data_IF_989485516225
#
_entry.id   IF_989485516225
#
_cell.length_a   1.000
_cell.length_b   1.000
_cell.length_c   1.000
_cell.angle_alpha   90.00
_cell.angle_beta   90.00
_cell.angle_gamma   90.00
#
_symmetry.space_group_name_H-M   'P 1'
#
loop_
_entity.id
_entity.type
_entity.pdbx_description
1 polymer ?
#
# COMPACT_ATOMS: atom_id res chain seq x y z
N UNK A 1 -25.11 -26.97 -20.30
CA UNK A 1 -24.98 -26.76 -18.73
C UNK A 1 -25.88 -25.05 -18.85
N UNK A 2 -26.34 -24.98 -18.50
CA UNK A 2 -27.00 -23.31 -17.73
C UNK A 2 -26.88 -23.07 -16.42
N UNK A 3 -26.19 -21.58 -16.50
CA UNK A 3 -25.98 -21.55 -14.83
C UNK A 3 -26.12 -19.62 -14.90
N UNK A 4 -26.46 -19.35 -13.65
CA UNK A 4 -26.47 -18.05 -13.61
C UNK A 4 -25.22 -17.39 -12.78
N UNK A 5 -24.61 -18.18 -12.35
CA UNK A 5 -22.75 -17.73 -11.82
C UNK A 5 -21.63 -17.36 -13.03
N UNK A 6 -21.88 -16.11 -13.48
CA UNK A 6 -20.78 -15.85 -14.18
C UNK A 6 -19.78 -15.96 -14.28
N UNK A 7 -19.61 -15.95 -12.41
CA UNK A 7 -17.91 -15.90 -12.41
C UNK A 7 -17.02 -17.61 -12.67
N UNK A 8 -18.35 -18.44 -12.02
CA UNK A 8 -18.40 -20.28 -12.61
C UNK A 8 -18.08 -20.01 -14.13
N UNK A 9 -18.53 -19.63 -15.06
CA UNK A 9 -18.79 -20.01 -16.36
C UNK A 9 -17.16 -19.05 -16.97
N UNK A 10 -17.21 -17.95 -16.79
CA UNK A 10 -16.24 -17.11 -17.12
C UNK A 10 -14.85 -17.88 -16.47
N UNK A 11 -15.09 -18.26 -15.09
CA UNK A 11 -13.07 -19.12 -14.67
C UNK A 11 -13.59 -20.48 -15.15
N UNK A 12 -14.38 -21.14 -15.85
CA UNK A 12 -13.88 -22.36 -16.32
C UNK A 12 -14.02 -22.62 -17.88
N UNK A 13 -14.42 -21.43 -18.50
CA UNK A 13 -14.32 -21.30 -20.31
C UNK A 13 -13.21 -20.15 -20.17
N UNK A 14 -13.17 -18.76 -20.18
CA UNK A 14 -12.52 -17.97 -21.11
C UNK A 14 -11.15 -17.59 -20.29
N UNK A 15 -11.55 -17.70 -19.04
CA UNK A 15 -10.19 -17.81 -18.18
C UNK A 15 -9.61 -19.10 -17.80
N UNK A 16 -10.09 -20.21 -18.23
CA UNK A 16 -9.71 -21.37 -17.59
C UNK A 16 -8.36 -21.97 -18.05
N UNK A 17 -7.61 -21.36 -19.24
CA UNK A 17 -6.04 -21.71 -19.68
C UNK A 17 -5.57 -20.66 -18.84
N UNK A 18 -5.68 -19.65 -18.62
CA UNK A 18 -4.63 -18.84 -17.71
C UNK A 18 -4.39 -19.35 -16.49
N UNK A 19 -5.68 -19.16 -15.79
CA UNK A 19 -6.03 -20.35 -14.37
C UNK A 19 -5.05 -21.54 -14.24
N UNK A 20 -5.60 -22.44 -15.06
CA UNK A 20 -4.91 -23.65 -15.61
C UNK A 20 -3.10 -23.52 -15.28
N UNK A 21 -2.21 -22.44 -16.45
CA UNK A 21 -1.24 -21.76 -16.64
C UNK A 21 -0.67 -21.15 -15.39
N UNK A 22 -1.29 -21.04 -14.41
CA UNK A 22 -0.59 -20.01 -13.10
C UNK A 22 -1.00 -21.27 -11.92
N UNK A 23 -1.37 -22.07 -12.20
CA UNK A 23 -1.66 -23.39 -10.99
C UNK A 23 -3.02 -23.05 -10.42
N UNK A 24 -3.73 -22.50 -10.88
CA UNK A 24 -5.08 -21.87 -9.78
C UNK A 24 -4.63 -21.52 -8.85
N UNK A 25 -3.32 -20.72 -8.66
CA UNK A 25 -2.91 -19.85 -7.72
C UNK A 25 -3.68 -18.15 -7.66
N UNK A 26 -4.51 -18.02 -6.47
CA UNK A 26 -5.33 -16.83 -6.23
C UNK A 26 -6.75 -16.91 -6.20
N UNK A 27 -7.12 -17.74 -7.25
CA UNK A 27 -8.39 -18.51 -7.50
C UNK A 27 -9.12 -18.57 -6.34
N UNK A 28 -10.28 -17.94 -6.12
CA UNK A 28 -11.07 -18.68 -4.57
C UNK A 28 -12.01 -19.81 -5.38
N UNK A 29 -11.80 -20.92 -3.99
CA UNK A 29 -12.10 -22.16 -4.38
C UNK A 29 -11.55 -23.05 -5.69
N UNK A 30 -10.48 -22.62 -5.67
CA UNK A 30 -9.55 -23.33 -6.35
C UNK A 30 -9.75 -24.85 -6.63
N UNK A 31 -10.32 -25.84 -5.46
CA UNK A 31 -10.24 -27.23 -5.81
C UNK A 31 -11.59 -27.01 -6.14
N UNK A 32 -12.53 -26.70 -6.33
CA UNK A 32 -13.84 -26.97 -6.59
C UNK A 32 -13.61 -26.45 -8.35
N UNK A 33 -13.54 -25.56 -8.67
CA UNK A 33 -13.11 -25.39 -10.13
C UNK A 33 -12.77 -26.11 -10.94
N UNK A 34 -11.76 -26.68 -10.11
CA UNK A 34 -10.68 -28.32 -10.83
C UNK A 34 -11.34 -29.05 -10.72
N UNK A 35 -12.17 -29.90 -9.82
CA UNK A 35 -12.90 -30.74 -10.01
C UNK A 35 -14.06 -30.93 -10.94
N UNK A 36 -14.64 -29.80 -11.38
CA UNK A 36 -15.61 -29.26 -11.85
C UNK A 36 -14.85 -29.34 -13.49
N UNK A 37 -13.88 -28.64 -14.12
CA UNK A 37 -13.16 -29.03 -15.21
C UNK A 37 -12.75 -30.32 -14.90
N UNK A 38 -12.39 -31.26 -14.40
CA UNK A 38 -12.28 -32.55 -14.28
C UNK A 38 -13.09 -33.73 -14.96
N UNK A 39 -14.07 -32.92 -14.17
CA UNK A 39 -15.90 -33.93 -14.44
C UNK A 39 -15.97 -33.40 -15.70
N UNK A 40 -16.07 -32.22 -16.40
CA UNK A 40 -16.19 -31.74 -17.73
C UNK A 40 -15.43 -32.87 -18.18
N UNK A 41 -14.22 -32.86 -18.12
CA UNK A 41 -13.44 -33.52 -19.60
C UNK A 41 -13.22 -35.02 -19.50
N UNK A 42 -13.77 -35.80 -18.29
CA UNK A 42 -13.95 -37.56 -18.24
C UNK A 42 -15.39 -37.33 -19.32
N UNK A 43 -16.13 -36.80 -19.74
CA UNK A 43 -17.32 -36.49 -20.47
C UNK A 43 -16.70 -36.99 -22.10
N UNK A 44 -16.99 -37.93 -22.52
CA UNK A 44 -17.43 -38.54 -24.10
C UNK A 44 -17.30 -36.92 -24.75
N UNK A 45 -18.42 -36.08 -24.51
CA UNK A 45 -19.13 -35.16 -26.05
C UNK A 45 -18.32 -34.15 -25.42
N UNK A 46 -18.71 -32.91 -26.39
CA UNK A 46 -18.45 -31.45 -26.06
C UNK A 46 -19.70 -31.26 -24.81
N UNK A 47 -19.07 -30.17 -23.84
CA UNK A 47 -19.73 -29.59 -22.88
C UNK A 47 -19.64 -28.19 -22.96
N UNK A 48 -21.09 -27.88 -23.21
CA UNK A 48 -21.28 -26.43 -23.52
C UNK A 48 -21.74 -25.47 -22.46
N UNK A 49 -21.17 -24.51 -21.81
CA UNK A 49 -21.36 -24.03 -20.52
C UNK A 49 -22.32 -22.36 -21.18
N UNK A 50 -23.64 -22.27 -20.55
CA UNK A 50 -23.99 -20.57 -21.10
C UNK A 50 -24.34 -20.18 -19.69
N UNK A 51 -24.18 -18.92 -19.76
CA UNK A 51 -24.24 -18.30 -18.36
C UNK A 51 -25.73 -17.45 -19.24
N UNK A 52 -26.53 -17.51 -18.36
CA UNK A 52 -28.37 -17.14 -18.14
C UNK A 52 -28.07 -15.96 -17.05
N UNK A 53 -28.97 -15.27 -17.22
CA UNK A 53 -29.48 -14.25 -16.62
C UNK A 53 -30.26 -14.69 -15.36
N UNK A 54 -30.11 -14.84 -14.06
CA UNK A 54 -30.65 -15.35 -13.01
C UNK A 54 -32.16 -14.57 -13.08
N UNK A 55 -33.13 -15.55 -12.59
CA UNK A 55 -34.77 -15.16 -12.32
C UNK A 55 -35.17 -15.07 -13.96
N UNK A 56 -34.74 -15.66 -14.89
CA UNK A 56 -35.00 -15.27 -16.53
C UNK A 56 -36.14 -16.05 -16.98
N UNK A 57 -36.77 -17.29 -16.33
CA UNK A 57 -38.21 -17.95 -16.46
C UNK A 57 -37.46 -18.90 -16.83
N UNK A 58 -36.05 -19.79 -17.08
CA UNK A 58 -35.72 -20.57 -17.36
C UNK A 58 -35.81 -21.43 -16.37
N UNK A 59 -37.05 -22.56 -16.48
CA UNK A 59 -37.35 -23.43 -15.69
C UNK A 59 -36.35 -24.21 -14.33
N UNK A 60 -35.17 -24.75 -15.33
CA UNK A 60 -34.21 -25.61 -14.87
C UNK A 60 -33.42 -24.92 -13.96
N UNK A 61 -32.90 -23.39 -14.25
CA UNK A 61 -32.45 -22.50 -12.93
C UNK A 61 -33.31 -21.91 -11.90
N UNK A 62 -34.41 -21.97 -12.14
CA UNK A 62 -35.36 -21.90 -11.02
C UNK A 62 -35.35 -22.60 -10.24
N UNK A 63 -35.73 -23.64 -10.71
CA UNK A 63 -35.59 -25.24 -10.11
C UNK A 63 -33.91 -25.26 -9.20
N UNK A 64 -32.89 -25.10 -9.77
CA UNK A 64 -31.94 -25.16 -9.30
C UNK A 64 -31.65 -24.38 -8.26
N UNK A 65 -32.06 -22.80 -8.19
CA UNK A 65 -31.95 -21.62 -7.38
C UNK A 65 -32.64 -22.08 -6.04
N UNK A 66 -34.48 -23.16 -6.13
CA UNK A 66 -35.11 -23.64 -4.88
C UNK A 66 -34.22 -24.37 -4.25
N UNK A 67 -33.60 -25.52 -5.03
CA UNK A 67 -32.69 -26.20 -4.23
C UNK A 67 -31.78 -25.96 -3.73
N UNK A 68 -30.22 -24.70 -3.97
CA UNK A 68 -30.16 -23.95 -3.28
C UNK A 68 -30.27 -23.05 -2.14
N UNK A 69 -31.48 -22.63 -2.26
CA UNK A 69 -32.27 -22.24 -1.12
C UNK A 69 -32.27 -23.42 0.03
N UNK A 70 -33.17 -24.59 -0.30
CA UNK A 70 -33.40 -25.40 0.41
C UNK A 70 -32.45 -25.84 0.97
N UNK A 71 -30.83 -26.26 0.71
CA UNK A 71 -30.03 -26.19 0.99
C UNK A 71 -29.05 -25.68 2.01
N UNK A 72 -29.34 -23.87 1.85
CA UNK A 72 -29.24 -23.10 2.35
C UNK A 72 -29.75 -23.10 3.95
N UNK A 73 -31.20 -23.89 3.83
CA UNK A 73 -32.06 -23.83 4.88
C UNK A 73 -31.56 -24.99 5.89
N UNK A 74 -30.80 -25.65 5.30
CA UNK A 74 -30.55 -27.32 6.05
C UNK A 74 -29.53 -27.18 7.46
N UNK A 75 -29.84 -27.58 8.52
CA UNK A 75 -29.20 -27.34 9.82
C UNK A 75 -27.75 -28.18 9.80
N UNK A 76 -27.95 -29.26 8.71
CA UNK A 76 -26.70 -30.28 8.51
C UNK A 76 -26.47 -30.12 6.96
N UNK A 77 -24.82 -29.77 6.39
CA UNK A 77 -24.97 -29.15 5.31
C UNK A 77 -24.35 -30.68 4.62
N UNK A 78 -24.83 -30.33 3.20
CA UNK A 78 -24.52 -31.65 2.91
C UNK A 78 -23.12 -31.50 1.93
N UNK A 79 -22.09 -32.97 2.48
CA UNK A 79 -20.55 -33.33 2.38
C UNK A 79 -21.01 -33.39 1.00
N UNK A 80 -19.92 -32.65 0.04
CA UNK A 80 -19.48 -32.46 -1.54
C UNK A 80 -18.50 -32.84 -1.76
N UNK A 81 -17.92 -34.17 -2.36
CA UNK A 81 -16.74 -34.73 -2.58
C UNK A 81 -16.42 -34.55 -3.75
N UNK A 82 -15.25 -32.62 -3.79
CA UNK A 82 -15.05 -32.94 -4.95
C UNK A 82 -13.76 -34.41 -5.75
N UNK A 83 -14.10 -35.09 -6.24
CA UNK A 83 -13.38 -36.11 -6.85
C UNK A 83 -12.64 -35.66 -8.06
N UNK A 84 -11.68 -36.00 -8.22
CA UNK A 84 -10.47 -35.51 -9.31
C UNK A 84 -9.93 -36.50 -10.01
N UNK A 85 -10.73 -36.64 -10.99
CA UNK A 85 -10.13 -38.01 -12.05
C UNK A 85 -8.00 -37.86 -12.09
N UNK A 86 -7.31 -38.47 -11.28
CA UNK A 86 -5.63 -38.56 -12.31
C UNK A 86 -5.79 -38.21 -13.16
N UNK A 87 -5.80 -38.55 -14.10
CA UNK A 87 -6.04 -38.92 -15.46
C UNK A 87 -6.34 -36.95 -15.89
N UNK A 88 -6.95 -36.03 -15.31
CA UNK A 88 -7.03 -35.17 -15.85
C UNK A 88 -6.73 -33.87 -14.52
N UNK A 89 -5.88 -34.65 -13.47
CA UNK A 89 -5.39 -33.48 -12.44
C UNK A 89 -4.27 -33.10 -12.67
N UNK A 90 -4.19 -31.90 -13.38
CA UNK A 90 -2.98 -30.66 -14.02
C UNK A 90 -2.83 -29.92 -12.79
N UNK A 91 -1.55 -30.96 -12.08
CA UNK A 91 -0.97 -29.97 -10.74
C UNK A 91 0.16 -28.69 -11.20
N UNK A 92 -0.10 -28.02 -9.91
CA UNK A 92 1.19 -27.08 -10.22
C UNK A 92 1.40 -25.92 -10.99
N UNK A 93 2.09 -24.59 -11.32
CA UNK A 93 1.91 -23.64 -12.16
C UNK A 93 2.95 -24.07 -13.49
N UNK A 94 2.35 -23.94 -14.74
CA UNK A 94 3.25 -23.49 -16.13
C UNK A 94 4.50 -22.74 -15.87
N UNK A 95 5.60 -23.44 -15.83
CA UNK A 95 7.12 -22.66 -15.41
C UNK A 95 7.35 -21.59 -16.22
N UNK A 96 6.75 -21.43 -17.54
CA UNK A 96 6.74 -20.68 -18.58
C UNK A 96 6.15 -18.98 -18.49
N UNK A 97 4.70 -19.89 -17.70
CA UNK A 97 3.78 -18.70 -17.39
C UNK A 97 4.02 -18.06 -15.86
N UNK A 98 4.62 -18.44 -14.95
CA UNK A 98 4.69 -18.24 -13.54
C UNK A 98 5.62 -16.87 -13.79
N UNK A 99 5.16 -15.79 -12.98
CA UNK A 99 5.48 -14.39 -12.63
C UNK A 99 6.27 -14.92 -11.21
N UNK A 100 7.24 -14.01 -10.32
CA UNK A 100 7.77 -14.29 -9.50
C UNK A 100 6.51 -14.00 -8.30
N UNK A 101 5.82 -12.97 -8.51
CA UNK A 101 4.69 -12.51 -8.29
C UNK A 101 3.59 -13.65 -7.44
N UNK A 102 3.59 -14.61 -8.59
CA UNK A 102 2.28 -16.09 -8.55
C UNK A 102 3.30 -17.16 -8.34
N UNK A 103 4.58 -17.08 -8.56
CA UNK A 103 5.52 -18.39 -7.45
C UNK A 103 5.39 -18.07 -6.14
N UNK A 104 5.68 -16.74 -5.67
CA UNK A 104 5.68 -16.26 -4.18
C UNK A 104 4.45 -16.63 -3.46
N UNK A 105 3.02 -16.37 -4.23
CA UNK A 105 2.01 -16.74 -3.78
C UNK A 105 1.61 -17.97 -3.29
N UNK A 106 2.26 -19.20 -4.86
CA UNK A 106 1.90 -20.16 -4.27
C UNK A 106 2.66 -21.28 -3.46
N UNK A 107 4.51 -20.45 -3.38
CA UNK A 107 4.96 -21.41 -2.33
C UNK A 107 4.40 -20.98 -0.96
N UNK A 108 3.73 -19.37 -0.73
CA UNK A 108 2.77 -19.26 0.47
C UNK A 108 2.06 -20.02 0.74
N UNK A 109 0.90 -20.18 -0.34
CA UNK A 109 -0.09 -21.07 -0.03
C UNK A 109 0.28 -22.60 0.62
N UNK A 110 1.10 -23.44 0.19
CA UNK A 110 2.25 -23.97 -0.07
C UNK A 110 2.66 -24.30 1.50
N UNK A 111 3.34 -23.53 2.16
CA UNK A 111 3.46 -22.91 3.35
C UNK A 111 2.55 -23.26 4.11
N UNK A 112 1.62 -22.28 3.97
CA UNK A 112 0.46 -21.77 5.08
C UNK A 112 -0.60 -23.59 4.85
N UNK A 113 -0.41 -24.39 4.14
CA UNK A 113 -0.95 -25.41 4.33
C UNK A 113 -0.54 -27.00 5.29
N UNK A 114 0.81 -26.75 4.77
CA UNK A 114 2.00 -27.68 5.51
C UNK A 114 2.19 -27.28 7.21
N UNK A 115 2.13 -25.69 7.62
CA UNK A 115 2.86 -25.04 8.79
C UNK A 115 1.78 -24.08 8.98
N UNK A 116 0.46 -24.30 9.22
CA UNK A 116 -0.50 -22.88 9.13
C UNK A 116 0.05 -22.33 10.33
N UNK A 117 0.17 -22.29 11.43
CA UNK A 117 0.44 -22.24 12.61
C UNK A 117 2.14 -21.43 13.18
N UNK A 118 2.44 -22.14 12.50
CA UNK A 118 4.32 -21.46 12.55
C UNK A 118 4.87 -20.76 11.70
N UNK A 119 3.82 -21.03 9.91
CA UNK A 119 4.39 -19.64 9.31
C UNK A 119 3.73 -18.90 9.48
N UNK A 120 2.42 -18.68 9.72
CA UNK A 120 1.60 -17.28 9.81
C UNK A 120 2.15 -16.48 11.26
N UNK A 121 2.91 -17.22 12.13
CA UNK A 121 3.36 -16.71 13.64
C UNK A 121 4.35 -15.95 12.95
N UNK A 122 5.09 -16.68 12.27
CA UNK A 122 6.56 -15.93 11.36
C UNK A 122 6.52 -14.83 10.79
N UNK A 123 5.27 -15.13 9.50
CA UNK A 123 4.96 -13.77 8.60
C UNK A 123 4.19 -12.54 9.55
N UNK A 124 3.90 -12.35 10.27
CA UNK A 124 3.12 -11.88 11.58
C UNK A 124 3.92 -11.72 12.79
N UNK A 125 5.04 -11.42 12.46
CA UNK A 125 6.44 -10.87 13.49
C UNK A 125 5.63 -10.30 14.09
N UNK A 126 5.82 -10.22 15.58
CA UNK A 126 5.19 -9.92 16.80
C UNK A 126 5.38 -8.62 16.69
N UNK A 127 6.61 -7.53 16.13
CA UNK A 127 6.38 -6.03 15.58
C UNK A 127 5.86 -5.31 14.83
N UNK A 128 5.56 -6.41 13.57
CA UNK A 128 4.79 -6.13 12.64
C UNK A 128 3.13 -5.56 13.02
N UNK A 129 2.35 -6.66 13.70
CA UNK A 129 1.61 -6.50 14.86
C UNK A 129 1.29 -5.77 16.01
N UNK A 130 2.37 -4.64 16.43
CA UNK A 130 2.85 -3.89 17.29
C UNK A 130 2.48 -2.65 16.87
N UNK A 131 3.19 -2.29 15.20
CA UNK A 131 3.26 -1.16 14.80
C UNK A 131 1.66 -0.83 14.01
N UNK A 132 1.44 -2.07 13.64
CA UNK A 132 -0.23 -1.76 13.75
C UNK A 132 -1.11 -1.47 14.35
N UNK A 133 -0.91 -2.50 15.69
CA UNK A 133 -1.78 -1.54 16.81
C UNK A 133 -1.91 -0.17 17.65
N UNK A 134 -0.61 0.24 17.31
CA UNK A 134 0.34 1.54 17.75
C UNK A 134 -0.71 2.60 16.44
N UNK A 135 -0.70 2.23 15.18
CA UNK A 135 -0.95 2.38 14.44
C UNK A 135 -3.04 2.98 14.76
N UNK A 136 -3.64 1.93 14.99
CA UNK A 136 -4.90 1.88 15.41
C UNK A 136 -5.03 2.80 16.36
N UNK A 137 -4.25 2.57 17.57
CA UNK A 137 -4.29 3.75 18.68
C UNK A 137 -3.87 5.02 18.06
N UNK A 138 -3.07 5.50 17.68
CA UNK A 138 -2.87 6.79 16.77
C UNK A 138 -3.91 7.37 15.82
N UNK A 139 -4.87 6.55 15.01
CA UNK A 139 -6.29 6.83 14.19
C UNK A 139 -7.35 7.26 15.00
N UNK A 140 -7.19 6.25 16.12
CA UNK A 140 -8.29 6.18 17.37
C UNK A 140 -8.26 8.03 18.22
N UNK A 141 -6.61 8.20 18.69
CA UNK A 141 -6.77 9.59 18.47
C UNK A 141 -7.37 10.67 18.15
N UNK A 142 -6.79 10.32 16.88
CA UNK A 142 -7.08 11.57 16.06
C UNK A 142 -8.47 11.61 15.24
N UNK A 143 -9.25 10.58 15.45
CA UNK A 143 -10.65 10.21 14.20
C UNK A 143 -11.34 9.57 15.13
N UNK A 144 -11.65 9.30 16.68
CA UNK A 144 -12.15 8.44 17.04
C UNK A 144 -12.34 7.13 16.56
N UNK A 145 -11.77 6.70 15.66
CA UNK A 145 -11.91 5.26 14.61
C UNK A 145 -10.95 4.37 14.69
N UNK A 146 -10.77 3.74 14.83
CA UNK A 146 -9.26 2.50 14.17
C UNK A 146 -9.79 2.00 12.84
N UNK A 147 -8.78 2.40 12.66
CA UNK A 147 -8.94 1.51 10.76
C UNK A 147 -8.98 0.08 10.83
N UNK A 148 -9.24 -0.95 9.67
CA UNK A 148 -8.73 -2.27 9.50
C UNK A 148 -7.48 -2.20 8.70
N UNK A 149 -6.53 -3.44 8.78
CA UNK A 149 -5.06 -3.72 8.63
C UNK A 149 -5.70 -3.29 6.67
N UNK A 150 -6.44 -3.76 6.44
CA UNK A 150 -6.67 -4.33 4.55
C UNK A 150 -6.53 -2.55 4.26
N UNK A 151 -7.05 -1.36 4.88
CA UNK A 151 -7.39 -0.01 4.65
C UNK A 151 -5.63 0.32 5.16
N UNK A 152 -4.92 0.31 6.23
CA UNK A 152 -3.54 0.74 6.65
C UNK A 152 -2.67 0.67 5.14
N UNK A 153 -2.81 -1.04 5.24
CA UNK A 153 -1.81 -1.64 4.21
C UNK A 153 -1.91 -1.26 2.92
N UNK A 154 -3.33 -0.14 2.28
CA UNK A 154 -3.74 -0.01 1.09
C UNK A 154 -3.43 1.42 1.13
N UNK A 155 -3.15 2.12 2.73
CA UNK A 155 -2.59 3.60 2.41
C UNK A 155 -1.13 3.59 2.32
N UNK A 156 -0.27 2.65 2.91
CA UNK A 156 1.13 2.75 2.49
C UNK A 156 1.51 2.87 1.01
N UNK A 157 0.92 2.46 0.53
CA UNK A 157 1.07 2.65 -0.62
C UNK A 157 -0.13 3.82 -1.66
N UNK A 158 0.01 4.85 -0.77
CA UNK A 158 -0.64 6.24 -1.24
C UNK A 158 -0.43 6.75 -2.63
N UNK A 159 -0.68 6.84 -3.75
CA UNK A 159 -0.32 7.76 -4.76
C UNK A 159 0.36 8.97 -4.60
N UNK A 160 0.33 9.98 -3.08
CA UNK A 160 1.14 10.71 -3.09
C UNK A 160 2.80 10.51 -2.75
N UNK A 161 2.73 9.07 -2.41
CA UNK A 161 4.50 9.45 -1.75
C UNK A 161 4.81 8.73 -3.18
N UNK A 162 6.42 9.06 -3.10
CA UNK A 162 7.18 8.27 -4.12
C UNK A 162 7.77 6.68 -3.71
N UNK A 163 7.99 5.87 -4.77
CA UNK A 163 7.76 4.59 -4.58
C UNK A 163 9.32 4.16 -3.63
N UNK A 164 10.46 5.10 -3.57
CA UNK A 164 11.09 4.60 -1.88
C UNK A 164 10.27 5.38 -0.78
N UNK A 165 9.57 5.57 -0.65
CA UNK A 165 9.05 6.76 0.67
C UNK A 165 7.75 5.04 0.98
N UNK A 166 6.91 4.87 -0.36
CA UNK A 166 6.43 3.69 -0.06
C UNK A 166 6.78 2.43 0.59
N UNK A 167 8.57 1.89 -0.36
CA UNK A 167 9.18 0.74 0.34
C UNK A 167 9.83 1.02 1.62
N UNK A 168 9.85 2.51 2.18
CA UNK A 168 10.58 3.01 3.38
C UNK A 168 9.36 2.76 4.62
N UNK A 169 8.42 3.57 4.10
CA UNK A 169 6.90 3.13 4.86
C UNK A 169 6.86 1.71 5.68
N UNK A 170 6.81 0.65 4.14
CA UNK A 170 6.24 -0.79 4.44
C UNK A 170 7.38 -1.42 5.05
N UNK A 171 8.69 -1.36 4.65
CA UNK A 171 10.17 -1.46 5.36
C UNK A 171 9.91 -1.52 7.07
N UNK A 172 9.58 -0.19 7.54
CA UNK A 172 9.53 0.44 8.71
C UNK A 172 8.33 -0.15 9.24
N UNK A 173 7.13 -0.93 9.10
CA UNK A 173 5.80 -0.92 9.77
C UNK A 173 6.11 -2.57 9.79
N UNK A 174 6.95 -3.44 8.80
CA UNK A 174 7.28 -4.64 9.56
C UNK A 174 8.40 -4.51 10.20
N UNK A 175 9.54 -3.56 10.52
CA UNK A 175 10.59 -3.34 11.52
C UNK A 175 11.74 -4.36 10.47
N UNK A 176 11.25 -4.18 9.36
CA UNK A 176 12.33 -4.78 8.51
C UNK A 176 13.95 -4.41 8.11
N UNK A 177 14.44 -3.46 8.66
CA UNK A 177 15.94 -2.92 8.41
C UNK A 177 16.71 -3.90 9.73
N UNK A 178 18.01 -3.33 9.15
CA UNK A 178 18.79 -4.47 9.52
C UNK A 178 19.62 -2.66 9.98
N UNK A 179 18.86 -2.56 11.84
CA UNK A 179 19.51 -1.64 12.62
C UNK A 179 19.52 -2.02 14.43
N UNK A 180 19.92 -1.31 14.97
CA UNK A 180 20.32 -1.45 16.32
C UNK A 180 20.72 -3.15 16.74
N UNK A 181 20.03 -3.90 17.21
CA UNK A 181 20.48 -4.94 17.75
C UNK A 181 20.89 -6.45 16.78
N UNK A 182 21.20 -6.05 15.26
CA UNK A 182 21.90 -6.60 14.19
C UNK A 182 23.19 -6.08 13.71
N UNK A 183 23.47 -5.15 14.92
CA UNK A 183 24.88 -4.88 14.39
C UNK A 183 25.55 -4.92 15.34
N UNK A 184 26.57 -5.69 15.96
CA UNK A 184 27.49 -5.83 17.53
C UNK A 184 28.30 -4.50 17.38
N UNK A 185 28.64 -3.81 17.07
CA UNK A 185 29.23 -2.14 16.78
C UNK A 185 28.30 -1.20 16.37
N UNK A 186 27.80 -0.17 17.32
CA UNK A 186 27.00 0.68 17.20
C UNK A 186 27.63 1.79 17.12
N UNK A 187 27.94 2.48 15.89
CA UNK A 187 28.46 3.55 15.24
C UNK A 187 27.68 4.89 15.50
N UNK A 188 27.32 5.75 16.18
CA UNK A 188 26.62 6.70 16.70
C UNK A 188 25.13 6.53 17.67
N UNK A 189 25.12 7.45 18.92
CA UNK A 189 24.27 7.34 20.41
C UNK A 189 24.60 6.29 20.78
N UNK A 190 24.49 6.60 22.21
CA UNK A 190 24.86 5.41 23.20
C UNK A 190 23.99 4.36 23.22
N UNK A 191 22.28 4.59 23.07
CA UNK A 191 21.27 3.77 23.15
C UNK A 191 21.46 3.00 21.86
N UNK A 192 20.52 1.76 22.73
CA UNK A 192 20.06 0.78 21.17
C UNK A 192 19.39 1.49 19.78
N UNK A 193 19.54 1.29 19.36
CA UNK A 193 18.90 2.09 17.92
C UNK A 193 17.99 0.96 17.05
N UNK A 194 16.58 2.06 17.32
CA UNK A 194 15.45 1.47 16.44
C UNK A 194 14.92 2.92 15.57
N UNK A 195 14.40 2.24 15.18
CA UNK A 195 13.51 3.19 13.44
C UNK A 195 12.97 3.90 13.94
N UNK A 196 12.27 3.93 15.65
CA UNK A 196 11.38 5.27 16.17
C UNK A 196 12.53 5.75 16.61
N UNK A 197 13.73 5.49 17.55
CA UNK A 197 14.95 6.38 17.82
C UNK A 197 15.14 7.12 17.08
N UNK A 198 15.63 6.59 15.56
CA UNK A 198 16.41 7.38 14.83
C UNK A 198 15.13 8.70 14.09
N UNK A 199 13.68 8.16 13.99
CA UNK A 199 13.09 9.29 13.66
C UNK A 199 12.75 10.33 14.66
N UNK A 200 12.32 9.99 15.41
CA UNK A 200 11.54 10.95 16.46
C UNK A 200 12.40 11.14 18.16
N UNK A 201 13.18 10.55 18.08
CA UNK A 201 14.45 10.78 19.95
C UNK A 201 15.65 11.07 20.29
N UNK A 202 16.27 10.48 18.44
CA UNK A 202 18.03 10.60 18.10
C UNK A 202 18.47 11.93 18.42
N UNK A 203 19.06 12.23 19.46
CA UNK A 203 19.88 13.40 19.71
C UNK A 203 20.92 14.11 18.85
N UNK A 204 21.46 12.81 18.06
CA UNK A 204 22.57 13.23 16.98
C UNK A 204 21.76 14.31 15.90
N UNK A 205 23.14 14.98 15.39
CA UNK A 205 22.39 16.14 14.36
C UNK A 205 21.89 15.62 13.37
N UNK A 206 20.47 16.05 12.61
CA UNK A 206 20.24 15.85 11.49
C UNK A 206 18.40 15.85 11.96
N UNK A 207 17.91 14.89 12.71
CA UNK A 207 16.59 14.56 13.24
C UNK A 207 15.96 15.75 13.90
N UNK A 208 16.34 16.68 15.11
CA UNK A 208 15.77 17.57 15.08
C UNK A 208 15.43 18.65 14.05
N UNK A 209 16.77 19.09 13.51
CA UNK A 209 17.16 20.08 12.38
C UNK A 209 15.63 19.92 11.31
N UNK A 210 15.57 18.53 11.03
CA UNK A 210 14.52 18.20 9.77
C UNK A 210 13.19 18.81 10.36
N UNK A 211 13.08 18.00 11.24
CA UNK A 211 11.28 18.35 11.76
C UNK A 211 11.34 19.81 12.35
N UNK A 212 12.27 20.71 12.57
CA UNK A 212 12.02 22.02 12.80
C UNK A 212 12.24 22.63 11.47
N UNK A 213 12.49 21.97 10.44
CA UNK A 213 12.19 22.91 8.97
C UNK A 213 10.62 22.15 8.17
N UNK A 214 10.47 21.35 8.95
CA UNK A 214 8.66 20.75 8.87
C UNK A 214 8.13 21.55 9.35
N UNK A 215 8.08 21.99 10.58
CA UNK A 215 7.31 22.67 11.27
C UNK A 215 7.09 24.64 10.97
N UNK A 216 8.23 25.03 10.23
CA UNK A 216 8.76 26.09 9.66
C UNK A 216 8.10 26.20 8.36
N UNK A 217 7.94 25.41 7.91
CA UNK A 217 7.45 24.69 6.17
C UNK A 217 5.76 25.06 6.81
N UNK A 218 5.27 23.93 7.28
CA UNK A 218 4.04 24.26 8.15
C UNK A 218 3.66 25.30 8.25
N UNK A 219 4.28 26.56 9.02
CA UNK A 219 3.82 27.68 10.17
C UNK A 219 3.39 28.38 8.98
N UNK A 220 3.39 28.27 7.63
CA UNK A 220 2.77 28.80 6.48
C UNK A 220 1.20 28.73 6.17
N UNK A 221 1.22 27.22 6.48
CA UNK A 221 -0.54 26.96 6.44
C UNK A 221 -1.28 27.54 7.75
N UNK A 222 -2.84 27.75 7.41
CA UNK A 222 -3.63 27.32 8.53
C UNK A 222 -4.18 26.54 9.00
N UNK A 223 -3.93 25.56 8.55
CA UNK A 223 -4.04 23.88 9.28
C UNK A 223 -3.13 23.43 10.58
N UNK A 224 -3.05 22.98 11.83
CA UNK A 224 -2.07 22.31 12.47
C UNK A 224 -1.92 21.05 11.59
N UNK A 225 -0.45 20.90 12.33
CA UNK A 225 0.43 19.67 11.67
C UNK A 225 -0.02 19.14 13.09
N UNK A 226 -0.25 17.66 13.03
CA UNK A 226 -0.21 16.47 13.92
C UNK A 226 1.20 16.29 14.44
N UNK A 227 1.39 16.26 15.86
CA UNK A 227 2.93 15.78 16.15
C UNK A 227 3.47 14.77 15.50
N UNK A 228 4.96 14.87 15.39
CA UNK A 228 5.31 13.70 14.81
C UNK A 228 5.66 13.27 15.44
N UNK A 229 5.21 11.76 14.84
CA UNK A 229 5.79 10.29 16.32
C UNK A 229 5.52 9.06 15.19
N UNK A 230 5.94 8.10 15.46
CA UNK A 230 6.50 6.72 14.92
C UNK A 230 5.07 6.48 14.90
N UNK A 231 3.16 6.29 15.78
CA UNK A 231 2.52 6.14 14.88
C UNK A 231 1.84 7.17 14.23
N UNK A 232 2.25 8.06 14.52
CA UNK A 232 1.77 8.83 13.46
C UNK A 232 2.09 9.19 12.24
N UNK A 233 3.27 9.06 11.73
CA UNK A 233 4.11 8.68 10.78
C UNK A 233 3.41 7.43 10.08
N UNK A 234 3.41 6.25 10.41
CA UNK A 234 2.65 5.23 9.95
C UNK A 234 1.09 5.10 9.78
N UNK A 235 -0.02 6.42 10.56
CA UNK A 235 -0.82 6.46 10.31
C UNK A 235 -0.92 7.66 8.71
N UNK A 236 -0.18 8.51 8.69
CA UNK A 236 -0.35 9.49 7.98
C UNK A 236 -1.45 9.40 6.83
N UNK A 237 -0.80 8.11 5.83
CA UNK A 237 -1.52 8.18 4.41
C UNK A 237 -3.11 7.78 5.17
N UNK A 238 -3.40 7.71 6.23
CA UNK A 238 -4.76 7.54 6.60
C UNK A 238 -5.45 9.05 7.43
N UNK A 239 -4.54 9.74 7.64
CA UNK A 239 -4.85 11.13 7.97
C UNK A 239 -5.48 12.08 7.08
N UNK A 240 -6.85 12.83 7.53
CA UNK A 240 -7.37 13.97 7.00
C UNK A 240 -8.11 14.75 7.47
N UNK A 241 -7.38 15.84 6.98
CA UNK A 241 -7.14 17.45 7.67
C UNK A 241 -8.41 18.42 7.26
N UNK A 242 -9.24 18.43 8.30
CA UNK A 242 -10.66 19.09 8.57
C UNK A 242 -10.49 20.54 9.18
N UNK A 243 -11.14 21.51 8.33
CA UNK A 243 -11.36 23.12 9.22
C UNK A 243 -12.39 22.89 10.38
N UNK A 244 -12.38 23.92 10.97
CA UNK A 244 -13.42 23.88 12.17
C UNK A 244 -14.74 23.49 11.75
N UNK A 245 -15.00 24.10 10.80
CA UNK A 245 -16.15 23.72 10.07
C UNK A 245 -16.61 22.03 9.31
N UNK A 246 -15.84 21.47 9.75
CA UNK A 246 -15.87 20.13 8.94
C UNK A 246 -15.46 20.03 7.93
N UNK A 247 -15.20 21.44 6.90
CA UNK A 247 -14.64 20.63 5.70
C UNK A 247 -13.06 20.16 5.31
N UNK A 248 -12.97 19.32 4.58
CA UNK A 248 -11.98 18.18 4.51
C UNK A 248 -10.76 19.39 3.22
N UNK A 249 -9.42 19.60 4.11
CA UNK A 249 -8.51 20.41 3.70
C UNK A 249 -7.86 19.04 2.69
N UNK A 250 -8.33 18.99 1.85
CA UNK A 250 -7.78 18.30 0.88
C UNK A 250 -6.24 18.75 0.18
N UNK A 251 -5.86 19.56 0.54
CA UNK A 251 -4.76 20.14 -0.21
C UNK A 251 -3.65 20.10 0.96
N UNK A 252 -4.13 20.57 1.64
CA UNK A 252 -3.17 20.30 3.34
C UNK A 252 -2.64 18.95 3.57
N UNK A 253 -3.60 17.86 3.14
CA UNK A 253 -3.61 16.62 3.80
C UNK A 253 -2.72 15.93 2.77
N UNK A 254 -2.95 16.76 1.75
CA UNK A 254 -2.08 15.90 0.39
C UNK A 254 -0.34 16.56 1.20
N UNK A 255 -0.50 17.67 1.17
CA UNK A 255 1.11 18.47 1.54
C UNK A 255 1.21 17.71 3.13
N UNK A 256 0.93 17.46 3.95
CA UNK A 256 1.34 16.73 5.25
C UNK A 256 1.99 15.26 4.96
N UNK A 257 1.26 14.78 4.15
CA UNK A 257 1.40 13.15 3.56
C UNK A 257 2.73 13.73 2.91
N UNK A 258 3.10 14.12 1.98
CA UNK A 258 4.61 14.92 1.38
C UNK A 258 5.41 14.64 2.49
N UNK A 259 5.15 15.94 3.03
CA UNK A 259 6.44 16.64 3.75
C UNK A 259 7.07 15.73 4.86
N UNK A 260 5.38 15.02 5.89
CA UNK A 260 6.29 14.21 7.03
C UNK A 260 6.95 12.90 6.67
N UNK A 261 6.63 12.64 5.37
CA UNK A 261 7.01 11.20 4.60
C UNK A 261 8.71 11.12 4.81
N UNK A 262 8.96 12.62 3.82
CA UNK A 262 9.55 12.90 3.00
C UNK A 262 10.54 13.18 3.97
N UNK A 263 10.23 14.44 4.66
CA UNK A 263 11.07 14.17 6.50
C UNK A 263 11.67 13.31 7.05
N UNK A 264 10.87 11.99 7.34
CA UNK A 264 11.36 11.23 7.68
C UNK A 264 12.02 10.14 7.06
N UNK A 265 12.01 9.92 5.97
CA UNK A 265 13.03 9.47 4.96
C UNK A 265 14.00 10.12 5.08
N UNK A 266 14.45 11.43 4.71
CA UNK A 266 15.39 11.94 4.76
C UNK A 266 16.26 12.39 6.20
N UNK A 267 15.71 11.99 7.45
CA UNK A 267 16.12 11.84 8.22
C UNK A 267 16.78 10.13 8.61
N UNK A 268 16.22 9.55 8.07
CA UNK A 268 16.99 8.06 7.74
C UNK A 268 18.09 8.03 7.10
N UNK A 269 17.82 8.75 5.50
CA UNK A 269 18.83 9.14 5.08
C UNK A 269 20.73 9.41 5.71
N UNK A 270 20.18 10.92 6.42
CA UNK A 270 20.82 11.11 6.75
C UNK A 270 21.68 9.99 8.07
N UNK A 271 21.20 9.60 8.66
CA UNK A 271 21.90 8.78 9.72
C UNK A 271 22.24 7.66 9.05
N UNK A 272 21.71 7.22 7.75
CA UNK A 272 22.49 6.11 6.75
C UNK A 272 23.86 6.86 6.45
N UNK A 273 24.10 7.62 5.92
CA UNK A 273 25.32 8.20 5.64
C UNK A 273 25.96 8.69 6.78
N UNK A 274 25.88 9.00 7.52
CA UNK A 274 26.81 9.17 9.06
C UNK A 274 26.97 8.14 9.51
N UNK A 275 26.50 7.18 9.56
CA UNK A 275 27.06 5.42 10.41
C UNK A 275 27.37 5.09 9.11
N UNK A 276 26.91 4.79 7.62
CA UNK A 276 27.29 3.89 6.98
C UNK A 276 28.65 4.40 5.96
N UNK A 277 27.89 5.61 5.51
CA UNK A 277 29.27 6.32 4.19
C UNK A 277 30.38 6.91 4.53
N UNK A 278 29.98 7.73 6.26
CA UNK A 278 31.28 8.40 7.03
C UNK A 278 31.56 7.64 7.64
N UNK A 279 31.39 6.35 8.04
CA UNK A 279 31.81 5.91 9.70
C UNK A 279 31.54 6.39 11.31
N UNK A 280 30.84 6.91 10.90
CA UNK A 280 31.11 7.73 12.48
C UNK A 280 31.15 9.59 12.30
N UNK A 281 32.10 9.51 11.32
CA UNK A 281 33.17 10.74 11.30
C UNK A 281 32.40 11.98 10.51
N UNK A 282 31.50 12.54 10.97
CA UNK A 282 31.10 13.68 11.52
C UNK A 282 29.66 13.53 10.33
N UNK A 283 28.76 14.48 11.11
CA UNK A 283 27.22 14.78 10.50
C UNK A 283 27.45 16.17 9.69
N UNK A 284 26.02 15.84 8.83
CA UNK A 284 25.67 16.95 7.91
C UNK A 284 26.04 17.93 8.53
N UNK A 285 26.49 19.31 8.00
CA UNK A 285 26.01 20.85 8.34
C UNK A 285 24.53 21.33 8.55
N UNK A 286 24.02 22.27 8.92
CA UNK A 286 22.72 23.23 9.07
C UNK A 286 22.55 23.10 7.86
N UNK A 287 23.04 24.07 6.97
CA UNK A 287 22.96 24.45 5.88
C UNK A 287 22.90 23.25 4.49
N UNK A 288 23.33 22.00 4.86
CA UNK A 288 23.31 20.94 4.20
C UNK A 288 22.11 20.14 4.04
N UNK A 289 21.95 20.12 5.73
CA UNK A 289 20.16 19.57 5.67
C UNK A 289 19.61 20.57 5.06
N UNK A 290 19.45 21.80 5.61
CA UNK A 290 18.54 22.29 5.02
C UNK A 290 18.38 22.59 3.42
N UNK A 291 19.27 22.38 3.18
CA UNK A 291 19.47 22.74 1.21
C UNK A 291 19.24 21.16 0.72
N UNK A 292 19.39 20.07 1.56
CA UNK A 292 18.73 18.60 1.34
C UNK A 292 17.59 18.62 1.64
N UNK A 293 16.90 19.02 2.57
CA UNK A 293 15.44 19.44 2.79
C UNK A 293 14.53 20.11 1.62
N UNK A 294 15.05 21.17 1.45
CA UNK A 294 14.51 21.96 0.68
C UNK A 294 14.49 21.21 -1.19
N UNK A 295 15.53 20.61 -1.37
CA UNK A 295 15.77 20.14 -2.45
C UNK A 295 14.66 18.79 -2.48
N UNK A 296 14.72 17.87 -1.63
CA UNK A 296 13.13 16.76 -1.49
C UNK A 296 11.94 17.28 -1.77
N UNK A 297 11.93 18.96 -0.69
CA UNK A 297 10.42 19.13 -1.43
C UNK A 297 10.00 19.54 -2.72
N UNK A 298 11.43 20.41 -3.38
CA UNK A 298 11.17 20.64 -4.85
C UNK A 298 11.41 19.90 -5.35
N UNK A 299 11.92 18.34 -5.15
CA UNK A 299 11.98 17.18 -6.55
C UNK A 299 10.03 16.78 -6.34
N UNK A 300 9.45 16.90 -5.17
CA UNK A 300 8.21 16.24 -4.68
C UNK A 300 7.31 16.98 -5.89
N UNK A 301 7.41 18.55 -5.63
CA UNK A 301 7.37 19.63 -6.38
C UNK A 301 7.08 19.31 -8.28
N UNK A 302 8.69 19.57 -8.59
CA UNK A 302 8.42 19.12 -9.71
C UNK A 302 7.91 17.75 -10.43
N UNK A 303 8.07 16.91 -9.64
CA UNK A 303 7.47 15.25 -10.09
C UNK A 303 5.91 15.59 -9.77
N UNK A 304 5.35 16.75 -9.37
CA UNK A 304 3.72 16.71 -9.67
C UNK A 304 3.52 17.41 -10.59
N UNK A 305 4.30 18.73 -11.07
CA UNK A 305 4.40 19.39 -12.28
C UNK A 305 4.17 18.46 -13.62
N UNK A 306 5.19 17.96 -13.61
CA UNK A 306 5.83 16.65 -14.28
C UNK A 306 3.96 15.56 -14.68
N UNK A 307 3.61 15.46 -13.80
CA UNK A 307 2.11 14.54 -13.51
C UNK A 307 1.03 15.49 -14.04
N UNK A 308 1.29 16.90 -13.64
CA UNK A 308 0.02 17.81 -14.42
C UNK A 308 -0.03 17.55 -16.07
N UNK A 309 1.30 17.28 -16.80
CA UNK A 309 1.45 17.51 -18.46
C UNK A 309 1.07 16.32 -18.32
N UNK A 310 1.35 15.15 -18.17
CA UNK A 310 1.37 13.48 -17.90
C UNK A 310 -0.28 13.69 -18.29
N UNK A 311 -1.00 14.27 -16.90
CA UNK A 311 -2.29 13.99 -17.63
C UNK A 311 -3.28 15.30 -18.67
N UNK A 312 -2.47 16.23 -19.05
CA UNK A 312 -2.88 17.33 -20.50
C UNK A 312 -2.94 15.65 -21.39
N UNK A 313 -2.07 14.78 -21.22
CA UNK A 313 -1.82 14.50 -22.54
C UNK A 313 -2.43 13.24 -22.73
N UNK A 314 -2.20 12.25 -21.48
CA UNK A 314 -2.81 10.89 -21.14
C UNK A 314 -3.69 10.50 -20.32
N UNK A 315 -4.90 11.54 -20.40
CA UNK A 315 -6.02 11.77 -19.27
C UNK A 315 -5.60 11.11 -17.82
N UNK A 316 -4.27 10.67 -17.64
CA UNK A 316 -3.65 9.93 -16.25
C UNK A 316 -2.93 10.67 -15.52
N UNK A 317 -3.12 11.40 -14.36
CA UNK A 317 -2.59 12.00 -13.79
C UNK A 317 -3.00 13.31 -12.17
N UNK A 318 -2.27 13.99 -12.33
CA UNK A 318 -2.61 14.86 -10.91
C UNK A 318 -3.34 15.83 -11.51
N UNK A 319 -4.50 16.59 -11.12
CA UNK A 319 -5.05 17.86 -11.74
C UNK A 319 -4.56 18.76 -10.85
N UNK A 320 -4.08 20.16 -11.95
CA UNK A 320 -3.63 21.67 -11.74
C UNK A 320 -4.04 21.74 -10.40
N UNK A 321 -5.41 22.01 -10.09
CA UNK A 321 -6.43 21.93 -9.03
C UNK A 321 -5.62 21.84 -7.53
N UNK A 322 -5.92 20.01 -7.95
CA UNK A 322 -5.13 19.94 -6.74
C UNK A 322 -3.15 19.84 -6.10
N UNK A 323 -2.45 20.40 -7.04
CA UNK A 323 -1.14 20.21 -6.70
C UNK A 323 -1.58 22.09 -6.45
N UNK A 324 -1.68 23.11 -7.15
CA UNK A 324 -2.05 24.67 -6.58
C UNK A 324 -2.66 24.40 -5.35
N UNK A 325 -3.80 23.58 -4.53
CA UNK A 325 -4.16 23.66 -3.58
C UNK A 325 -3.08 23.23 -2.91
N UNK A 326 -2.21 21.74 -3.26
CA UNK A 326 -1.41 21.14 -2.17
C UNK A 326 -0.22 22.50 -1.72
N UNK A 327 0.54 22.92 -2.80
CA UNK A 327 1.55 23.61 -2.66
C UNK A 327 1.65 25.18 -2.39
N UNK A 328 0.05 26.03 -1.88
CA UNK A 328 -0.45 27.12 -1.43
C UNK A 328 0.15 27.50 -0.41
N UNK A 329 0.57 29.05 -0.19
CA UNK A 329 1.28 29.10 0.69
C UNK A 329 2.60 28.72 1.05
N UNK A 330 3.44 27.70 0.13
CA UNK A 330 4.56 27.17 0.84
C UNK A 330 5.94 27.50 -0.46
N UNK A 331 5.25 28.39 -1.56
CA UNK A 331 5.85 28.49 -3.23
C UNK A 331 6.42 29.74 -2.52
N UNK A 332 7.69 29.79 -2.96
CA UNK A 332 8.64 31.18 -3.16
C UNK A 332 7.85 31.99 -4.23
N UNK A 333 7.54 33.44 -3.21
CA UNK A 333 7.08 34.65 -4.22
C UNK A 333 5.89 34.47 -4.53
N UNK A 334 5.14 33.53 -4.02
CA UNK A 334 4.40 33.50 -4.55
C UNK A 334 3.29 34.29 -4.68
N UNK A 335 3.29 35.97 -4.20
CA UNK A 335 2.44 36.77 -4.57
C UNK A 335 2.64 37.13 -5.88
N UNK A 336 3.82 37.10 -6.32
CA UNK A 336 3.95 38.01 -7.54
C UNK A 336 4.07 36.75 -8.58
N UNK A 337 3.21 35.70 -8.64
CA UNK A 337 3.11 34.44 -9.40
C UNK A 337 1.66 34.64 -9.59
N UNK A 338 1.65 34.38 -11.60
CA UNK A 338 -0.26 34.30 -11.60
C UNK A 338 -0.91 32.93 -10.50
N UNK A 339 -2.21 33.12 -10.41
CA UNK A 339 -3.12 32.07 -9.73
C UNK A 339 -3.04 30.55 -10.66
N UNK A 340 -2.70 30.28 -11.61
CA UNK A 340 -2.09 28.91 -12.43
C UNK A 340 -0.93 29.08 -12.78
N UNK A 341 0.38 29.26 -11.73
CA UNK A 341 2.05 29.43 -11.69
C UNK A 341 2.01 27.58 -12.18
N UNK A 342 1.30 26.88 -12.55
CA UNK A 342 2.11 25.85 -12.93
C UNK A 342 2.68 25.44 -14.17
N UNK A 343 1.63 25.93 -15.07
CA UNK A 343 2.59 26.71 -16.47
C UNK A 343 3.93 26.78 -16.13
N UNK A 344 4.71 27.90 -15.21
CA UNK A 344 5.82 28.29 -15.81
C UNK A 344 6.72 27.46 -15.75
N UNK A 345 8.10 27.83 -16.23
CA UNK A 345 9.25 26.48 -16.31
C UNK A 345 10.28 27.36 -15.07
N UNK A 346 10.74 26.10 -14.14
CA UNK A 346 12.01 25.10 -13.78
C UNK A 346 12.33 25.98 -12.68
N UNK A 347 12.46 27.51 -12.81
CA UNK A 347 13.63 28.05 -11.81
C UNK A 347 12.56 29.39 -11.07
N UNK A 348 11.64 29.42 -11.10
CA UNK A 348 10.86 30.26 -10.86
C UNK A 348 9.79 30.24 -9.41
N UNK A 349 9.79 28.64 -9.51
CA UNK A 349 8.87 28.23 -8.76
C UNK A 349 9.60 27.23 -7.67
N UNK A 350 9.89 27.38 -6.68
CA UNK A 350 10.60 26.75 -5.64
C UNK A 350 9.97 26.94 -3.86
N UNK A 351 9.91 26.27 -3.13
CA UNK A 351 9.52 26.15 -1.76
C UNK A 351 10.32 27.11 -1.12
N UNK A 352 9.85 28.23 -0.54
CA UNK A 352 10.42 29.17 0.56
C UNK A 352 10.74 28.32 1.95
N UNK A 353 11.61 28.19 2.52
CA UNK A 353 11.84 27.87 4.20
C UNK A 353 12.53 28.96 4.56
#
# INVERSE_FOLDING_TARGET
>A
MFSDSLTMVVTTTTNLKRNKDKGWTGVADAHAYHALVASMRSRPGSTTLTWVKGHSGIKGTEEADKLTTEGLSKQNPDMVEFIIEPTYNVTGAKIKAISQSTAYKAIKIVKLRSNGRIYQRQIQQRRTRMNLERTRAAMEALTGKQPMDKLIWSGLRHKDFSMLTRQFLWMTMHNAYKIGAWWEDKPGCNVMESMEHILFECEEPGQHQVWELTKKLWARKESELPDPSFANLLATPLIQLHRRNGTKLKGDTRLMRIVTTEAAHLIWHLRNERVIRREGNGSASEWEIKNRFLYSMNERLQTNLAAIRKKRVRKWGISTESVLRTWKGVIKNERDLPEDWTGIAGVLVGIAL
#
